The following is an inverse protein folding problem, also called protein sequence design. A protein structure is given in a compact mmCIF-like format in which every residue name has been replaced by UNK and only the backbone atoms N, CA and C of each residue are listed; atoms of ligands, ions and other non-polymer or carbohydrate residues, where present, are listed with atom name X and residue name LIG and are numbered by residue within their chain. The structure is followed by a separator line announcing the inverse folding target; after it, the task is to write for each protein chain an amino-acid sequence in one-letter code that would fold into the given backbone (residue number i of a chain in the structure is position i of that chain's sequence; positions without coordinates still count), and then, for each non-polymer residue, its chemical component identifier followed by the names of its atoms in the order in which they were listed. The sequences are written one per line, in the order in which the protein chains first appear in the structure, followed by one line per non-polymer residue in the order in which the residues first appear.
data_IF_764863075774
#
_entry.id   IF_764863075774
#
_cell.length_a   1.000
_cell.length_b   1.000
_cell.length_c   1.000
_cell.angle_alpha   90.00
_cell.angle_beta   90.00
_cell.angle_gamma   90.00
#
_symmetry.space_group_name_H-M   'P 1'
#
loop_
_entity.id
_entity.type
_entity.pdbx_description
1 polymer ?
#
# COMPACT_ATOMS: atom_id res chain seq x y z
N UNK A 1 6.46 1.31 0.15
CA UNK A 1 7.74 1.19 0.11
C UNK A 1 7.47 0.47 1.85
N UNK A 2 8.04 -0.20 2.36
CA UNK A 2 8.11 -0.74 3.67
C UNK A 2 8.65 -0.02 4.49
N UNK A 3 9.56 1.35 4.50
CA UNK A 3 9.91 1.97 5.00
C UNK A 3 9.26 3.51 4.87
N UNK A 4 8.04 3.96 5.80
CA UNK A 4 7.61 5.53 5.84
C UNK A 4 8.49 6.24 5.21
N UNK A 5 9.79 6.45 5.60
CA UNK A 5 11.01 7.52 5.03
C UNK A 5 10.67 7.65 3.44
N UNK A 6 11.20 7.06 2.89
CA UNK A 6 11.33 6.24 1.18
C UNK A 6 10.40 6.99 0.41
N UNK A 7 9.28 6.75 0.59
CA UNK A 7 8.51 7.67 -0.39
C UNK A 7 8.35 9.27 -0.66
N UNK A 8 9.11 10.03 0.29
CA UNK A 8 8.96 11.24 0.48
C UNK A 8 9.92 12.57 0.63
N UNK A 9 10.09 13.47 -0.20
CA UNK A 9 10.83 14.17 0.79
C UNK A 9 10.98 14.78 2.31
N UNK A 10 10.98 14.50 3.42
CA UNK A 10 11.26 14.63 4.66
C UNK A 10 11.67 16.35 4.50
N UNK A 11 12.38 17.16 3.99
CA UNK A 11 12.83 18.14 4.04
C UNK A 11 11.99 19.55 3.42
N UNK A 12 11.08 18.87 2.25
CA UNK A 12 9.76 19.61 2.12
C UNK A 12 8.49 19.90 2.62
N UNK A 13 7.96 20.47 2.14
CA UNK A 13 6.61 20.79 2.82
C UNK A 13 5.70 19.82 2.32
N UNK A 14 4.28 19.33 2.87
CA UNK A 14 3.21 18.61 2.19
C UNK A 14 2.69 19.03 1.00
N UNK A 15 3.03 20.11 0.57
CA UNK A 15 2.05 20.58 -1.14
C UNK A 15 3.20 20.71 -1.75
N UNK A 16 4.26 20.72 -1.77
CA UNK A 16 5.61 20.02 -2.32
C UNK A 16 5.54 19.12 -2.66
N UNK A 17 5.48 17.63 -1.51
CA UNK A 17 5.71 16.58 -2.05
C UNK A 17 4.39 16.45 -2.90
N UNK A 18 3.15 16.96 -2.38
CA UNK A 18 1.79 16.64 -3.62
C UNK A 18 2.30 16.79 -4.99
N UNK A 19 2.43 18.05 -5.10
CA UNK A 19 2.89 18.99 -6.26
C UNK A 19 3.55 18.22 -7.19
N UNK A 20 4.62 17.27 -6.76
CA UNK A 20 5.89 16.25 -7.52
C UNK A 20 5.36 15.51 -8.36
N UNK A 21 4.27 14.73 -7.23
CA UNK A 21 3.96 13.76 -7.33
C UNK A 21 2.59 13.74 -8.65
N UNK A 22 2.23 14.98 -8.38
CA UNK A 22 1.22 15.47 -9.62
C UNK A 22 1.78 15.73 -11.08
N UNK A 23 2.89 15.99 -11.11
CA UNK A 23 3.48 16.37 -12.28
C UNK A 23 4.16 14.83 -12.50
N UNK A 24 3.99 14.10 -12.04
CA UNK A 24 4.90 12.23 -12.36
C UNK A 24 4.30 12.44 -14.10
N UNK A 25 5.42 12.31 -15.03
CA UNK A 25 4.75 11.86 -16.08
C UNK A 25 4.89 12.84 -17.12
N UNK A 26 4.80 14.17 -16.06
CA UNK A 26 5.32 15.62 -17.35
C UNK A 26 6.44 16.32 -17.50
N UNK A 27 6.58 16.60 -18.60
CA UNK A 27 7.82 17.07 -19.13
C UNK A 27 8.22 18.13 -18.27
N UNK A 28 9.65 18.23 -17.89
CA UNK A 28 10.06 19.60 -16.73
C UNK A 28 9.28 20.88 -17.34
N UNK A 29 9.06 21.93 -16.87
CA UNK A 29 8.95 23.36 -17.24
C UNK A 29 8.99 24.04 -16.23
N UNK A 30 9.57 25.52 -16.62
CA UNK A 30 9.41 26.75 -15.44
C UNK A 30 8.61 27.08 -15.24
N UNK A 31 7.66 26.84 -15.07
CA UNK A 31 6.07 27.21 -14.71
C UNK A 31 6.00 26.49 -13.05
N UNK A 32 5.96 27.72 -11.80
CA UNK A 32 5.78 27.75 -10.75
C UNK A 32 4.96 26.19 -10.50
N UNK A 33 5.86 25.71 -9.44
CA UNK A 33 4.92 24.48 -9.05
C UNK A 33 3.72 24.33 -8.23
N UNK A 34 3.21 25.24 -7.97
CA UNK A 34 1.99 25.75 -6.64
C UNK A 34 1.16 26.67 -7.45
N UNK A 35 -0.14 26.70 -7.71
CA UNK A 35 -1.48 27.36 -7.67
C UNK A 35 -2.07 27.25 -6.86
N UNK A 36 -3.06 28.61 -6.38
CA UNK A 36 -4.52 28.48 -5.83
C UNK A 36 -5.08 27.32 -6.04
N UNK A 37 -5.67 27.14 -7.44
CA UNK A 37 -6.30 25.29 -7.79
C UNK A 37 -5.80 24.32 -7.53
N UNK A 38 -4.72 24.27 -7.32
CA UNK A 38 -3.62 22.99 -7.25
C UNK A 38 -3.51 23.03 -5.44
N UNK A 39 -3.54 23.66 -4.94
CA UNK A 39 -3.44 24.22 -3.67
C UNK A 39 -5.03 23.44 -3.35
N UNK A 40 -6.03 24.30 -3.62
CA UNK A 40 -7.62 23.77 -3.18
C UNK A 40 -7.90 22.67 -3.44
N UNK A 41 -7.27 21.76 -4.56
CA UNK A 41 -7.29 20.13 -4.87
C UNK A 41 -6.81 19.14 -3.60
N UNK A 42 -5.19 19.48 -3.68
CA UNK A 42 -4.54 19.06 -2.41
C UNK A 42 -5.37 19.10 -1.02
N UNK A 43 -6.04 20.00 -0.94
CA UNK A 43 -6.48 20.26 0.36
C UNK A 43 -7.84 19.15 0.40
N UNK A 44 -8.56 19.29 -0.28
CA UNK A 44 -9.64 18.39 -0.75
C UNK A 44 -9.37 16.81 -0.56
N UNK A 45 -7.98 16.90 -1.27
CA UNK A 45 -7.56 15.15 -1.57
C UNK A 45 -7.02 14.82 0.21
N UNK A 46 -6.21 15.58 1.03
CA UNK A 46 -5.71 15.02 2.20
C UNK A 46 -7.23 15.07 3.47
N UNK A 47 -8.06 15.90 2.98
CA UNK A 47 -9.14 15.66 3.89
C UNK A 47 -10.01 14.22 3.76
N UNK A 48 -9.27 13.27 2.63
CA UNK A 48 -10.32 12.30 2.51
C UNK A 48 -9.57 11.72 3.81
N UNK A 49 -7.93 11.40 3.59
CA UNK A 49 -7.12 10.76 4.86
C UNK A 49 -7.88 10.96 6.19
N UNK A 50 -8.31 11.79 6.47
CA UNK A 50 -8.98 12.25 8.11
C UNK A 50 -7.60 12.11 8.85
N UNK A 51 -6.60 12.88 8.68
CA UNK A 51 -5.74 12.84 9.84
C UNK A 51 -5.29 14.21 10.02
N UNK A 52 -6.16 14.98 9.65
CA UNK A 52 -5.34 16.76 10.00
C UNK A 52 -4.63 17.35 8.61
N UNK A 53 -4.17 16.43 7.67
CA UNK A 53 -2.78 16.88 7.13
C UNK A 53 -3.67 18.47 6.19
N UNK A 54 -4.47 18.45 6.17
CA UNK A 54 -5.09 19.98 5.23
C UNK A 54 -5.05 21.05 5.66
N UNK A 55 -5.15 21.03 7.24
CA UNK A 55 -4.75 21.78 8.08
C UNK A 55 -3.06 22.11 8.12
N UNK A 56 -2.35 21.13 7.48
CA UNK A 56 -0.57 21.69 7.44
C UNK A 56 0.10 21.50 6.52
N UNK A 57 -0.53 22.05 5.25
CA UNK A 57 0.51 22.32 4.02
C UNK A 57 1.76 22.83 3.92
N UNK A 58 2.23 23.32 4.63
CA UNK A 58 3.20 24.43 4.56
C UNK A 58 3.76 23.22 5.87
N UNK A 59 3.71 22.33 6.57
CA UNK A 59 4.26 21.67 7.23
C UNK A 59 5.47 20.76 6.79
N UNK A 60 6.88 20.53 7.26
CA UNK A 60 7.48 19.72 6.68
C UNK A 60 7.06 18.07 6.60
N UNK A 61 7.54 17.34 6.10
CA UNK A 61 7.14 16.10 6.07
C UNK A 61 7.99 15.10 7.17
N UNK A 62 9.04 15.63 7.33
CA UNK A 62 9.21 15.33 8.14
C UNK A 62 8.92 15.09 9.78
N UNK A 63 8.44 15.88 9.81
CA UNK A 63 7.60 16.36 11.29
C UNK A 63 6.34 15.50 11.33
N UNK A 64 5.94 15.07 10.49
CA UNK A 64 4.82 13.40 10.37
C UNK A 64 5.04 12.52 10.83
N UNK A 65 3.68 11.98 11.91
CA UNK A 65 4.09 10.52 12.20
C UNK A 65 4.46 9.93 11.15
N UNK A 66 4.85 8.42 11.48
CA UNK A 66 4.99 7.09 10.48
C UNK A 66 3.80 6.71 9.86
N UNK A 67 2.75 6.87 10.46
CA UNK A 67 1.01 6.70 9.58
C UNK A 67 0.80 8.45 8.53
N UNK A 68 1.03 8.74 8.78
CA UNK A 68 0.34 10.25 8.52
C UNK A 68 1.47 10.21 7.14
N UNK A 69 2.33 9.97 7.22
CA UNK A 69 3.78 9.99 6.21
C UNK A 69 3.41 8.70 5.05
N UNK A 70 2.91 7.69 5.95
CA UNK A 70 2.44 6.91 4.87
C UNK A 70 1.38 6.60 4.24
N UNK A 71 0.30 7.36 4.49
CA UNK A 71 -1.00 8.34 4.15
C UNK A 71 -0.62 9.07 3.43
N UNK A 72 0.00 9.66 3.36
CA UNK A 72 0.49 10.81 2.69
C UNK A 72 1.15 10.16 1.22
N UNK A 73 2.09 9.25 1.28
CA UNK A 73 2.87 8.37 0.18
C UNK A 73 1.94 7.40 -0.67
N UNK A 74 0.99 6.74 -0.10
CA UNK A 74 -0.71 6.32 -0.56
C UNK A 74 -1.22 7.88 -1.88
N UNK A 75 -1.24 8.30 -1.08
CA UNK A 75 -2.05 9.30 -2.14
C UNK A 75 -1.08 9.95 -2.90
N UNK A 76 0.38 10.09 -2.75
CA UNK A 76 1.06 10.67 -4.09
C UNK A 76 0.95 9.24 -4.82
N UNK A 77 1.20 8.10 -4.34
CA UNK A 77 0.86 6.86 -5.09
C UNK A 77 0.11 7.05 -6.07
N UNK A 78 -1.74 7.08 -5.84
CA UNK A 78 -2.70 7.14 -6.55
C UNK A 78 -3.20 9.05 -7.29
N UNK A 79 -2.40 10.17 -6.69
CA UNK A 79 -2.84 11.10 -7.47
C UNK A 79 -3.15 11.06 -8.61
N UNK A 80 -2.21 10.17 -9.22
CA UNK A 80 -2.43 9.91 -10.82
C UNK A 80 -2.69 8.41 -11.10
N UNK A 81 -3.66 7.87 -11.08
CA UNK A 81 -4.41 7.07 -10.84
C UNK A 81 -3.78 6.00 -11.75
N UNK A 82 -2.72 5.09 -11.39
CA UNK A 82 -1.87 4.41 -12.06
C UNK A 82 -2.81 3.11 -12.06
N UNK A 83 -2.12 2.20 -13.39
CA UNK A 83 -2.51 1.71 -13.55
C UNK A 83 -2.67 0.04 -12.88
N UNK A 84 -1.32 -0.15 -12.03
CA UNK A 84 -0.95 -1.00 -11.27
C UNK A 84 -0.78 -0.55 -10.17
N UNK A 85 -1.04 -0.46 -8.71
CA UNK A 85 -0.69 -0.56 -7.47
C UNK A 85 0.18 -1.37 -7.12
N UNK A 86 1.36 -1.27 -6.47
CA UNK A 86 2.18 -2.10 -5.78
C UNK A 86 2.97 -1.42 -4.41
N UNK A 87 2.14 -2.54 -3.62
CA UNK A 87 1.70 -2.32 -2.37
C UNK A 87 2.49 -3.12 -1.03
N UNK A 88 4.11 -3.15 -1.23
CA UNK A 88 5.59 -3.91 -0.64
C UNK A 88 5.71 -4.02 1.02
N UNK A 89 4.53 -4.64 2.03
CA UNK A 89 4.72 -4.55 3.30
C UNK A 89 4.35 -3.32 3.97
N UNK A 90 3.44 -2.34 3.10
CA UNK A 90 3.04 -1.47 3.24
C UNK A 90 3.11 -0.50 4.72
N UNK A 91 2.83 -1.32 5.59
CA UNK A 91 1.86 -0.87 7.25
C UNK A 91 2.97 -1.93 8.20
N UNK A 92 3.69 -2.29 7.79
CA UNK A 92 4.90 -3.13 8.57
C UNK A 92 5.38 -2.69 10.07
N UNK A 93 6.24 -0.95 9.68
CA UNK A 93 6.90 -0.33 10.15
C UNK A 93 6.08 0.14 11.42
N UNK A 94 4.67 0.18 11.16
CA UNK A 94 3.21 0.90 11.83
C UNK A 94 2.78 -0.01 13.41
N UNK A 95 2.33 0.90 14.34
CA UNK A 95 1.64 0.48 15.32
C UNK A 95 0.49 -0.43 15.07
N UNK A 96 -0.09 -0.92 15.60
CA UNK A 96 -1.17 -1.53 14.99
C UNK A 96 -2.64 -1.10 15.00
N UNK A 97 -2.85 -0.02 15.50
CA UNK A 97 -3.60 0.99 15.73
C UNK A 97 -3.45 1.61 14.07
N UNK A 98 -2.62 2.19 14.11
CA UNK A 98 -2.22 3.07 12.55
C UNK A 98 -2.43 2.26 11.29
N UNK A 99 -1.53 1.43 11.64
CA UNK A 99 -1.79 0.26 11.01
C UNK A 99 -3.01 -0.25 9.74
N UNK A 100 -4.11 -0.25 10.69
CA UNK A 100 -5.17 -0.86 10.51
C UNK A 100 -5.91 0.52 9.58
N UNK A 101 -5.72 1.66 10.26
CA UNK A 101 -6.31 2.92 9.49
C UNK A 101 -5.56 2.99 8.08
N UNK A 102 -4.39 2.77 8.28
CA UNK A 102 -4.03 3.22 6.61
C UNK A 102 -4.53 2.39 5.77
N UNK A 103 -4.17 0.50 6.09
CA UNK A 103 -5.04 -0.04 5.09
C UNK A 103 -6.70 0.15 5.17
N UNK A 104 -7.14 0.55 5.79
CA UNK A 104 -8.91 1.15 5.76
C UNK A 104 -8.74 2.29 4.29
N UNK A 105 -7.55 2.86 4.75
CA UNK A 105 -7.96 3.92 3.66
C UNK A 105 -7.30 3.22 2.10
N UNK A 106 -6.34 2.54 2.11
CA UNK A 106 -6.00 2.10 1.07
C UNK A 106 -6.89 0.99 0.03
N UNK A 107 -7.68 0.56 1.37
CA UNK A 107 -8.76 -0.10 0.45
C UNK A 107 -9.72 1.08 -0.11
N UNK A 108 -10.26 1.89 0.42
CA UNK A 108 -11.44 3.14 -0.09
C UNK A 108 -10.24 3.76 -0.86
N UNK A 109 -9.57 3.42 -1.37
CA UNK A 109 -8.77 4.63 -2.66
C UNK A 109 -8.60 3.66 -3.60
N UNK A 110 -8.65 2.27 -3.18
CA UNK A 110 -8.63 1.16 -4.52
C UNK A 110 -9.76 0.97 -5.16
N UNK A 111 -10.84 0.83 -3.96
CA UNK A 111 -12.63 0.77 -4.24
C UNK A 111 -12.62 2.11 -5.49
N UNK A 112 -12.89 3.19 -4.67
CA UNK A 112 -13.03 4.23 -5.19
C UNK A 112 -12.63 4.83 -6.47
N UNK A 113 -11.38 4.53 -6.85
CA UNK A 113 -10.54 5.01 -8.42
C UNK A 113 -10.19 3.35 -8.92
N UNK A 114 -11.18 2.51 -8.58
CA UNK A 114 -11.10 0.96 -9.10
C UNK A 114 -10.00 0.55 -9.99
N UNK A 115 -8.92 0.71 -8.84
CA UNK A 115 -7.09 0.37 -8.92
C UNK A 115 -7.25 -1.20 -9.41
N UNK A 116 -6.28 -1.62 -10.04
CA UNK A 116 -5.47 -2.99 -10.00
C UNK A 116 -4.79 -2.99 -8.95
N UNK A 117 -4.68 -3.19 -7.89
CA UNK A 117 -3.68 -3.58 -6.47
C UNK A 117 -2.89 -4.86 -6.45
N UNK A 118 -2.00 -4.86 -6.06
CA UNK A 118 -0.76 -6.12 -5.72
C UNK A 118 -0.30 -5.87 -4.04
N UNK A 119 -1.09 -6.37 -3.09
CA UNK A 119 -0.32 -6.45 -1.85
C UNK A 119 0.18 -7.48 -1.35
N UNK A 120 1.79 -7.26 -0.85
CA UNK A 120 2.47 -8.04 -0.09
C UNK A 120 2.01 -7.70 1.14
N UNK A 121 1.98 -8.55 1.92
CA UNK A 121 1.88 -9.12 3.47
C UNK A 121 2.44 -10.07 3.93
N UNK A 122 3.18 -10.34 5.40
CA UNK A 122 3.35 -11.38 5.34
C UNK A 122 2.51 -11.55 7.22
N UNK A 123 1.25 -11.03 6.89
CA UNK A 123 -0.11 -11.00 7.89
C UNK A 123 -1.17 -11.73 7.40
N UNK A 124 -1.03 -13.00 7.94
CA UNK A 124 -2.52 -13.84 7.37
C UNK A 124 -3.63 -13.50 7.41
N UNK A 125 -4.31 -12.95 8.47
CA UNK A 125 -5.47 -11.86 8.83
C UNK A 125 -5.60 -10.68 7.98
N UNK A 126 -4.37 -10.03 7.35
CA UNK A 126 -4.96 -8.89 6.27
C UNK A 126 -4.97 -9.49 4.87
N UNK A 127 -4.13 -10.59 4.37
CA UNK A 127 -4.39 -11.67 3.36
C UNK A 127 -5.85 -12.19 3.17
N UNK A 128 -6.25 -12.53 4.18
CA UNK A 128 -7.40 -12.89 4.13
C UNK A 128 -8.48 -11.78 3.88
N UNK A 129 -8.54 -11.25 4.63
CA UNK A 129 -9.20 -9.49 4.50
C UNK A 129 -9.45 -8.53 3.52
N UNK A 130 -8.31 -8.03 2.81
CA UNK A 130 -7.85 -7.60 1.94
C UNK A 130 -7.99 -8.25 0.51
N UNK A 131 -8.51 -7.58 -0.53
CA UNK A 131 -8.40 -7.96 -2.27
C UNK A 131 -9.55 -9.34 -2.46
N UNK A 132 -9.45 -9.61 -3.48
CA UNK A 132 -10.25 -10.78 -4.30
C UNK A 132 -9.63 -12.01 -4.08
N UNK A 133 -8.15 -12.01 -4.46
CA UNK A 133 -7.53 -13.08 -4.86
C UNK A 133 -6.28 -12.92 -3.91
N UNK A 134 -5.69 -14.43 -3.71
CA UNK A 134 -4.74 -14.62 -2.72
C UNK A 134 -4.11 -15.16 -2.80
N UNK A 135 -2.47 -14.81 -3.06
CA UNK A 135 -1.58 -16.01 -3.61
C UNK A 135 -0.91 -15.81 -2.24
N UNK A 136 -0.38 -17.29 -2.00
CA UNK A 136 1.15 -17.36 -0.71
C UNK A 136 1.88 -18.22 -1.63
N UNK A 137 2.97 -17.18 -1.51
CA UNK A 137 4.42 -18.13 -1.70
C UNK A 137 5.19 -18.57 -0.84
N UNK A 138 6.10 -19.64 -1.74
CA UNK A 138 7.26 -20.36 -0.53
C UNK A 138 8.41 -20.79 -1.88
N UNK A 139 9.80 -20.25 -1.63
CA UNK A 139 11.14 -20.93 -2.15
C UNK A 139 10.44 -20.19 -3.98
N UNK A 140 10.11 -18.94 -4.20
CA UNK A 140 10.05 -18.96 -5.71
C UNK A 140 8.90 -19.37 -6.16
N UNK A 141 7.73 -20.26 -5.81
CA UNK A 141 6.77 -21.31 -6.35
C UNK A 141 5.27 -20.37 -5.74
N UNK A 142 4.17 -20.71 -6.29
CA UNK A 142 3.36 -20.17 -5.97
C UNK A 142 2.57 -21.75 -5.21
N UNK A 143 2.01 -21.72 -4.37
CA UNK A 143 1.65 -22.67 -2.86
C UNK A 143 0.39 -23.21 -3.12
N UNK A 144 -0.72 -21.87 -2.81
CA UNK A 144 -1.22 -21.65 -2.53
C UNK A 144 -2.23 -20.38 -3.80
N UNK A 145 -3.46 -20.50 -4.36
CA UNK A 145 -4.01 -19.51 -5.35
C UNK A 145 -5.16 -19.60 -5.19
N UNK A 146 -5.78 -18.85 -4.40
CA UNK A 146 -7.14 -18.61 -4.10
C UNK A 146 -8.27 -17.58 -4.45
N UNK A 147 -8.99 -17.44 -4.80
CA UNK A 147 -10.32 -16.45 -5.08
C UNK A 147 -11.98 -16.40 -4.83
N UNK A 148 -12.42 -15.21 -5.08
CA UNK A 148 -13.80 -15.22 -4.79
C UNK A 148 -14.80 -15.78 -3.65
N UNK A 149 -15.45 -17.02 -3.74
CA UNK A 149 -16.35 -17.12 -2.50
C UNK A 149 -15.24 -18.47 -1.94
N UNK A 150 -14.14 -19.03 -2.63
CA UNK A 150 -13.26 -19.61 -1.56
C UNK A 150 -12.50 -18.56 -0.97
N UNK A 151 -12.33 -17.85 -1.73
CA UNK A 151 -10.95 -16.82 -0.48
C UNK A 151 -11.67 -16.41 0.99
N UNK A 152 -13.39 -16.05 0.57
CA UNK A 152 -14.20 -15.30 1.84
C UNK A 152 -14.59 -16.46 2.32
N UNK A 153 -14.41 -17.69 2.08
CA UNK A 153 -14.64 -18.94 3.35
C UNK A 153 -13.54 -19.41 4.22
N UNK A 154 -11.98 -18.90 4.02
CA UNK A 154 -11.02 -19.17 4.77
C UNK A 154 -10.96 -18.53 5.97
N UNK A 155 -10.50 -19.39 6.51
CA UNK A 155 -10.04 -18.80 8.38
C UNK A 155 -7.83 -18.64 7.96
N UNK A 156 -7.89 -18.14 8.76
CA UNK A 156 -6.06 -18.58 9.22
C UNK A 156 -5.68 -19.65 9.28
N UNK A 157 -6.59 -20.34 9.91
CA UNK A 157 -5.92 -22.01 10.12
C UNK A 157 -6.27 -22.93 9.08
N UNK A 158 -7.01 -22.45 8.25
CA UNK A 158 -7.23 -22.82 6.62
C UNK A 158 -6.21 -22.93 6.08
N UNK A 159 -5.76 -21.33 6.07
CA UNK A 159 -4.82 -20.91 5.38
C UNK A 159 -3.23 -21.75 5.69
N UNK A 160 -2.60 -21.82 7.17
CA UNK A 160 -1.85 -22.54 8.04
C UNK A 160 -1.45 -23.92 7.56
N UNK A 161 -2.71 -24.76 6.94
CA UNK A 161 -2.99 -26.36 6.76
C UNK A 161 -2.67 -26.48 5.14
N UNK A 162 -2.80 -25.29 4.66
CA UNK A 162 -2.71 -25.33 3.23
C UNK A 162 -1.40 -25.10 2.72
N UNK A 163 -0.63 -23.92 3.70
CA UNK A 163 0.49 -23.73 3.29
C UNK A 163 1.80 -25.71 4.15
N UNK A 164 1.40 -25.81 4.94
CA UNK A 164 2.20 -27.21 5.79
C UNK A 164 2.02 -28.29 4.63
N UNK A 165 0.48 -28.52 4.00
CA UNK A 165 0.60 -29.62 3.27
C UNK A 165 1.15 -29.02 1.94
N UNK A 166 1.26 -28.27 1.59
CA UNK A 166 2.30 -27.48 0.36
C UNK A 166 3.45 -27.70 0.30
N UNK A 167 4.40 -26.85 1.52
CA UNK A 167 5.42 -27.19 1.90
C UNK A 167 6.01 -28.50 2.00
N UNK A 168 5.02 -29.21 2.53
CA UNK A 168 5.75 -30.61 3.59
C UNK A 168 5.54 -31.53 1.59
N UNK A 169 5.21 -31.13 1.37
CA UNK A 169 5.18 -31.72 -0.20
C UNK A 169 5.97 -31.33 -1.33
N UNK A 170 6.53 -30.16 -1.27
CA UNK A 170 7.65 -29.95 -1.61
C UNK A 170 8.83 -29.94 -0.93
N UNK A 171 9.09 -30.41 -0.07
CA UNK A 171 10.05 -31.10 0.53
C UNK A 171 10.57 -32.44 0.39
N UNK A 172 9.51 -33.02 0.46
CA UNK A 172 9.48 -34.41 0.16
C UNK A 172 10.28 -34.50 -1.35
N UNK A 173 9.40 -33.73 -2.45
CA UNK A 173 9.76 -33.86 -3.75
C UNK A 173 11.24 -33.57 -4.10
N UNK A 174 11.36 -32.12 -3.55
CA UNK A 174 13.23 -32.00 -3.56
C UNK A 174 14.15 -33.23 -3.01
N UNK A 175 13.92 -33.65 -1.87
CA UNK A 175 14.42 -34.63 -1.06
C UNK A 175 14.65 -35.87 -2.31
N UNK A 176 13.63 -36.25 -2.82
CA UNK A 176 13.62 -37.15 -3.75
C UNK A 176 14.09 -37.31 -5.30
N UNK A 177 14.40 -35.64 -5.25
CA UNK A 177 15.81 -35.44 -6.33
C UNK A 177 17.01 -35.27 -6.26
N UNK A 178 16.97 -35.36 -4.87
CA UNK A 178 18.40 -35.03 -4.19
C UNK A 178 19.09 -36.19 -3.64
N UNK A 179 18.46 -37.40 -3.64
CA UNK A 179 18.70 -38.91 -3.30
C UNK A 179 18.89 -39.94 -4.92
#
# INVERSE_FOLDING_TARGET
FQDPMMGTAAGMMIEENLAIAARRGKTPGLKWSLNEKDHDWFVEMLKELDLGLENRMTAKVGLLSGGQRQALTLLMATIKRPKLLLLDEHTAALDPKTAAKVLSLTERIIDRDKLTALMITHNMRDALKYGNRLIMMYNGRILVDVAGEEKKNLTTQDLLLMFEKAAGNTLDSDRLLLG
#
